data_IF_024875468194
#
_entry.id   IF_024875468194
#
_cell.length_a   1.000
_cell.length_b   1.000
_cell.length_c   1.000
_cell.angle_alpha   90.00
_cell.angle_beta   90.00
_cell.angle_gamma   90.00
#
_symmetry.space_group_name_H-M   'P 1'
#
loop_
_entity.id
_entity.type
_entity.pdbx_description
1 polymer ?
#
# COMPACT_ATOMS: atom_id res chain seq x y z
N UNK A 1 5.34 2.57 -0.42
CA UNK A 1 4.90 4.32 -0.68
C UNK A 1 3.97 4.76 0.10
N UNK A 2 3.97 5.83 0.74
CA UNK A 2 2.80 6.32 1.93
C UNK A 2 2.56 7.36 0.72
N UNK A 3 1.04 7.04 0.77
CA UNK A 3 0.29 8.29 -0.46
C UNK A 3 -0.75 8.86 0.25
N UNK A 4 -0.92 9.58 0.60
CA UNK A 4 -1.99 10.26 1.60
C UNK A 4 -2.89 11.27 0.75
N UNK A 5 -2.75 11.03 -0.24
CA UNK A 5 -3.09 11.64 -1.58
C UNK A 5 -4.08 10.57 -1.96
N UNK A 6 -3.98 9.10 -2.28
CA UNK A 6 -4.24 7.76 -2.59
C UNK A 6 -5.84 7.95 -2.19
N UNK A 7 -6.19 7.90 -2.80
CA UNK A 7 -8.04 7.41 -2.21
C UNK A 7 -8.19 6.33 -1.00
N UNK A 8 -9.73 5.75 -1.45
CA UNK A 8 -10.08 4.76 -0.13
C UNK A 8 -9.19 3.28 0.29
N UNK A 9 -7.85 3.36 -0.72
CA UNK A 9 -8.24 2.16 -0.88
C UNK A 9 -6.22 2.08 -0.81
N UNK A 10 -5.40 1.47 -0.38
CA UNK A 10 -3.96 1.16 -0.65
C UNK A 10 -4.35 -0.08 -1.75
N UNK A 11 -3.51 -0.12 -2.70
CA UNK A 11 -2.85 -0.30 -3.98
C UNK A 11 -1.58 -0.94 -4.14
N UNK A 12 -1.51 -2.16 -5.29
CA UNK A 12 0.10 -2.65 -5.20
C UNK A 12 -0.44 -3.13 -7.06
N UNK A 13 0.93 -2.28 -7.73
CA UNK A 13 1.08 -2.98 -9.18
C UNK A 13 1.24 -4.54 -9.33
N UNK A 14 0.65 -4.86 -10.15
CA UNK A 14 0.73 -6.74 -10.34
C UNK A 14 2.28 -6.94 -10.32
N UNK A 15 3.06 -6.01 -11.46
CA UNK A 15 4.82 -6.56 -10.98
C UNK A 15 5.40 -6.42 -9.75
N UNK A 16 4.94 -5.41 -8.57
CA UNK A 16 5.43 -5.34 -7.58
C UNK A 16 5.03 -6.84 -6.33
N UNK A 17 3.79 -6.64 -6.58
CA UNK A 17 2.82 -8.02 -6.01
C UNK A 17 3.75 -9.40 -6.61
N UNK A 18 4.30 -9.46 -7.84
CA UNK A 18 5.14 -10.58 -8.36
C UNK A 18 6.51 -10.45 -7.28
N UNK A 19 6.91 -9.33 -7.62
CA UNK A 19 8.39 -9.45 -6.66
C UNK A 19 8.54 -9.81 -5.34
N UNK A 20 7.37 -9.17 -4.97
CA UNK A 20 6.81 -9.72 -3.51
C UNK A 20 6.78 -10.70 -3.36
N UNK A 21 5.75 -11.97 -3.82
CA UNK A 21 5.69 -12.80 -3.73
C UNK A 21 7.16 -13.61 -4.09
N UNK A 22 8.22 -13.13 -4.68
CA UNK A 22 9.45 -13.94 -4.54
C UNK A 22 10.34 -14.62 -3.30
N UNK A 23 9.63 -13.23 -2.51
CA UNK A 23 10.15 -13.54 -1.36
C UNK A 23 9.20 -13.82 -0.07
N UNK A 24 8.32 -13.50 -0.40
CA UNK A 24 7.22 -13.97 0.56
C UNK A 24 6.45 -15.38 -0.20
N UNK A 25 6.53 -16.91 -0.06
CA UNK A 25 6.00 -17.81 -0.88
C UNK A 25 4.66 -17.68 -0.38
N UNK A 26 3.77 -17.38 0.75
CA UNK A 26 2.46 -17.55 1.29
C UNK A 26 2.21 -16.53 0.90
N UNK A 27 2.22 -15.29 0.02
CA UNK A 27 1.66 -14.19 -0.40
C UNK A 27 0.90 -14.55 -1.74
N UNK A 28 -0.49 -14.96 -1.59
CA UNK A 28 -1.64 -15.19 -2.63
C UNK A 28 -2.27 -14.40 -2.50
N UNK A 29 -2.85 -14.11 -4.05
CA UNK A 29 -3.88 -12.93 -3.92
C UNK A 29 -4.81 -13.88 -4.32
N UNK A 30 -6.17 -12.91 -3.67
CA UNK A 30 -7.28 -13.70 -3.66
C UNK A 30 -7.86 -12.76 -4.57
N UNK A 31 -8.87 -13.47 -5.20
CA UNK A 31 -9.51 -13.29 -6.31
C UNK A 31 -11.01 -13.33 -6.53
N UNK A 32 -11.33 -13.17 -5.00
CA UNK A 32 -12.61 -13.22 -4.98
C UNK A 32 -13.39 -12.28 -5.61
N UNK A 33 -13.09 -11.19 -5.35
CA UNK A 33 -13.92 -9.89 -5.81
C UNK A 33 -13.04 -9.30 -6.99
N UNK A 34 -12.72 -9.81 -7.60
CA UNK A 34 -11.72 -9.55 -8.88
C UNK A 34 -12.61 -8.65 -9.80
N UNK A 35 -11.96 -7.38 -10.75
CA UNK A 35 -13.07 -6.86 -11.50
C UNK A 35 -14.50 -6.23 -10.42
N UNK A 36 -14.62 -6.52 -8.83
CA UNK A 36 -15.12 -5.40 -8.65
C UNK A 36 -15.26 -4.31 -7.89
N UNK A 37 -13.89 -3.91 -7.94
CA UNK A 37 -13.79 -2.90 -7.50
C UNK A 37 -13.01 -2.39 -8.74
N UNK A 38 -13.35 -0.66 -8.81
CA UNK A 38 -12.58 0.16 -9.50
C UNK A 38 -11.44 1.05 -8.77
N UNK A 39 -10.23 1.03 -9.28
CA UNK A 39 -9.39 2.23 -8.39
C UNK A 39 -9.01 2.91 -9.52
N UNK A 40 -8.92 4.15 -8.86
CA UNK A 40 -8.73 5.55 -9.23
C UNK A 40 -7.21 5.84 -9.50
N UNK A 41 -6.88 6.53 -10.87
CA UNK A 41 -5.37 6.76 -11.24
C UNK A 41 -5.74 8.35 -11.61
N UNK A 42 -5.38 9.14 -11.30
CA UNK A 42 -5.76 10.40 -12.08
C UNK A 42 -6.79 10.46 -12.76
N UNK A 43 -6.98 10.75 -13.60
CA UNK A 43 -8.06 10.86 -15.09
C UNK A 43 -8.43 9.49 -15.23
N UNK A 44 -7.72 8.12 -15.30
CA UNK A 44 -8.04 6.80 -15.79
C UNK A 44 -8.63 5.70 -14.24
N UNK A 45 -9.44 4.78 -14.86
CA UNK A 45 -9.75 3.88 -13.56
C UNK A 45 -9.20 2.61 -14.09
N UNK A 46 -8.44 1.49 -13.02
CA UNK A 46 -8.59 -0.07 -13.43
C UNK A 46 -9.07 -0.73 -11.97
N UNK A 47 -10.02 -1.91 -13.14
CA UNK A 47 -10.25 -2.78 -12.34
C UNK A 47 -9.47 -3.57 -11.17
N UNK A 48 -9.50 -3.96 -9.76
CA UNK A 48 -8.72 -4.54 -9.33
C UNK A 48 -8.45 -5.89 -9.42
N UNK A 49 -7.46 -7.05 -9.96
CA UNK A 49 -7.39 -8.26 -10.26
C UNK A 49 -7.32 -9.02 -8.75
N UNK A 50 -7.50 -8.18 -7.60
CA UNK A 50 -7.70 -9.05 -6.77
C UNK A 50 -6.72 -8.56 -5.47
N UNK A 51 -6.62 -9.28 -4.07
CA UNK A 51 -6.20 -8.15 -2.92
C UNK A 51 -5.16 -9.22 -2.52
N UNK A 52 -4.06 -8.98 -2.32
CA UNK A 52 -3.24 -9.26 -1.00
C UNK A 52 -2.89 -8.30 0.25
N UNK A 53 -2.93 -9.57 1.40
CA UNK A 53 -2.59 -9.18 2.72
C UNK A 53 -1.37 -8.78 2.95
N UNK A 54 -0.56 -8.06 3.43
CA UNK A 54 0.27 -7.63 3.83
C UNK A 54 0.92 -7.63 5.45
N UNK A 55 1.74 -8.27 5.80
CA UNK A 55 1.92 -7.91 7.26
C UNK A 55 3.02 -6.57 7.30
N UNK A 56 2.71 -5.27 7.59
CA UNK A 56 3.61 -4.36 7.70
C UNK A 56 4.08 -4.36 8.99
N UNK A 57 5.03 -3.55 9.28
CA UNK A 57 5.82 -2.83 10.37
C UNK A 57 4.43 -2.29 10.85
N UNK A 58 3.27 -1.78 10.33
CA UNK A 58 2.58 -1.11 11.19
C UNK A 58 1.12 -1.66 11.43
N UNK A 59 0.97 -3.02 11.34
CA UNK A 59 0.11 -3.60 11.09
C UNK A 59 -0.42 -4.79 9.85
N UNK A 60 -1.47 -5.54 9.62
CA UNK A 60 -1.86 -5.85 8.25
C UNK A 60 -2.46 -4.80 7.44
N UNK A 61 -2.23 -4.76 6.36
CA UNK A 61 -2.94 -4.07 5.05
C UNK A 61 -3.35 -4.69 3.66
N UNK A 62 -4.44 -4.63 3.82
CA UNK A 62 -5.10 -4.86 2.54
C UNK A 62 -4.37 -4.49 1.08
N UNK A 63 -3.79 -4.88 0.42
CA UNK A 63 -3.59 -3.79 -1.18
C UNK A 63 -4.47 -4.63 -1.85
N UNK A 64 -4.76 -3.41 -2.95
CA UNK A 64 -5.31 -4.44 -4.29
C UNK A 64 -4.82 -4.16 -5.62
N UNK A 65 -4.65 -5.10 -6.13
CA UNK A 65 -3.52 -5.30 -6.95
C UNK A 65 -4.00 -4.91 -8.21
N UNK A 66 -3.36 -4.07 -8.88
CA UNK A 66 -3.72 -3.54 -10.47
C UNK A 66 -2.85 -4.12 -11.19
N UNK A 67 -3.34 -3.81 -12.80
CA UNK A 67 -2.48 -3.94 -13.89
C UNK A 67 -2.24 -2.61 -14.41
N UNK A 68 -1.34 -1.84 -13.55
CA UNK A 68 -0.67 -0.61 -13.54
C UNK A 68 0.47 -0.78 -13.19
N UNK A 69 1.72 -0.03 -13.94
CA UNK A 69 3.27 -0.09 -13.01
C UNK A 69 3.14 0.37 -11.93
N UNK A 70 2.94 0.77 -10.84
CA UNK A 70 2.85 1.02 -9.66
C UNK A 70 3.89 0.43 -8.63
N UNK A 71 4.24 1.11 -7.21
CA UNK A 71 4.49 0.64 -6.34
C UNK A 71 3.43 0.17 -5.17
N UNK A 72 3.55 -0.20 -4.00
CA UNK A 72 2.53 -0.80 -3.06
C UNK A 72 2.66 1.07 -2.55
N UNK A 73 1.34 1.21 -2.43
CA UNK A 73 0.48 2.80 -2.18
C UNK A 73 -0.21 2.45 -1.05
N UNK A 74 0.49 2.93 0.09
CA UNK A 74 -0.72 2.95 1.24
C UNK A 74 -1.40 4.41 1.76
N UNK A 75 -2.77 4.17 1.50
CA UNK A 75 -3.69 5.47 1.74
C UNK A 75 -3.84 5.57 2.79
N UNK A 76 -3.98 6.92 3.10
CA UNK A 76 -4.28 7.27 4.08
C UNK A 76 -6.01 7.03 5.16
N UNK A 77 -6.46 6.34 4.40
CA UNK A 77 -7.27 5.45 5.19
C UNK A 77 -7.17 4.34 6.35
N UNK A 78 -6.56 3.62 5.47
CA UNK A 78 -5.59 2.35 6.25
C UNK A 78 -4.59 2.89 7.46
N UNK A 79 -3.60 4.20 6.94
CA UNK A 79 -2.60 4.61 8.14
C UNK A 79 -3.85 5.23 9.53
N UNK A 80 -4.78 5.91 9.02
CA UNK A 80 -5.82 6.41 9.84
C UNK A 80 -6.40 5.13 10.95
N UNK A 81 -6.77 3.78 10.20
CA UNK A 81 -7.63 2.67 10.58
C UNK A 81 -6.61 1.83 11.81
N UNK A 82 -5.11 2.22 11.57
CA UNK A 82 -4.21 1.91 12.33
C UNK A 82 -3.60 2.59 13.45
N UNK A 83 -4.30 3.72 13.54
CA UNK A 83 -3.88 5.10 14.27
C UNK A 83 -2.61 5.33 14.03
N UNK A 84 -2.08 5.16 12.94
CA UNK A 84 -0.93 5.67 12.59
C UNK A 84 -0.87 7.10 12.28
N UNK A 85 0.19 7.70 12.12
CA UNK A 85 0.36 8.91 11.17
C UNK A 85 2.14 9.35 10.86
N UNK A 86 2.25 10.22 9.40
CA UNK A 86 2.97 10.21 9.42
C UNK A 86 3.81 11.72 9.44
N UNK A 87 4.54 11.78 10.24
CA UNK A 87 5.39 13.46 10.56
C UNK A 87 6.36 13.42 9.36
N UNK A 88 6.25 14.88 9.13
CA UNK A 88 6.78 14.54 7.89
C UNK A 88 8.08 15.58 8.44
N UNK A 89 7.85 16.01 8.85
CA UNK A 89 9.27 16.61 10.07
C UNK A 89 10.09 16.20 10.42
N UNK A 90 10.10 15.03 10.84
CA UNK A 90 11.04 13.71 11.56
C UNK A 90 11.17 12.78 10.97
N UNK A 91 10.60 12.66 9.42
CA UNK A 91 10.39 11.67 8.74
C UNK A 91 10.58 9.98 9.61
N UNK A 92 9.30 10.33 10.14
CA UNK A 92 8.91 9.19 11.33
C UNK A 92 7.27 8.83 10.95
N UNK A 93 7.18 7.62 10.99
CA UNK A 93 5.99 7.09 11.19
C UNK A 93 5.91 6.25 12.34
N UNK A 94 4.86 7.08 13.36
CA UNK A 94 4.12 7.27 14.57
C UNK A 94 2.93 6.21 14.49
N UNK A 95 3.47 5.14 15.72
CA UNK A 95 1.86 4.27 16.16
C UNK A 95 1.95 4.33 17.30
N UNK A 96 1.04 3.27 17.24
CA UNK A 96 0.75 3.83 19.09
C UNK A 96 1.15 2.85 19.77
N UNK A 97 2.33 2.16 19.76
CA UNK A 97 3.40 1.42 19.94
C UNK A 97 4.64 1.65 19.75
N UNK A 98 5.22 2.55 18.43
CA UNK A 98 6.49 2.37 17.74
C UNK A 98 6.64 3.97 17.07
N UNK A 99 7.74 4.24 16.92
CA UNK A 99 8.11 5.07 16.19
C UNK A 99 9.24 4.46 14.80
N UNK A 100 8.54 4.65 13.80
CA UNK A 100 9.34 3.66 12.55
C UNK A 100 9.82 4.86 11.50
N UNK A 101 11.21 4.40 11.24
CA UNK A 101 12.02 5.95 9.84
C UNK A 101 11.23 5.40 8.88
N UNK A 102 11.07 6.40 7.95
CA UNK A 102 10.61 6.66 6.65
C UNK A 102 12.23 6.69 5.91
N UNK A 103 12.51 6.12 4.85
CA UNK A 103 13.07 6.70 3.77
C UNK A 103 12.69 7.70 2.55
N UNK A 104 13.33 8.53 2.49
CA UNK A 104 12.60 9.46 1.26
C UNK A 104 13.71 9.03 0.12
N UNK A 105 12.58 8.13 -1.09
CA UNK A 105 13.01 8.41 -2.41
C UNK A 105 12.55 8.99 -3.42
N UNK A 106 13.26 9.73 -4.56
CA UNK A 106 12.93 10.50 -5.61
C UNK A 106 11.49 11.71 -5.02
N UNK A 107 12.23 12.20 -3.45
CA UNK A 107 10.85 12.96 -3.01
C UNK A 107 9.56 12.28 -2.32
N UNK A 108 9.70 11.16 -2.34
CA UNK A 108 8.09 10.31 -1.70
C UNK A 108 8.72 9.47 -0.25
N UNK A 109 8.16 9.55 0.37
CA UNK A 109 8.09 8.26 1.73
C UNK A 109 7.99 7.41 1.56
N UNK A 110 9.27 6.48 1.72
CA UNK A 110 8.85 4.68 1.58
C UNK A 110 9.32 4.45 3.35
N UNK A 111 8.15 3.62 3.93
CA UNK A 111 8.57 2.68 4.81
C UNK A 111 8.85 1.19 4.33
N UNK A 112 10.55 1.04 4.78
CA UNK A 112 10.90 -0.38 4.35
C UNK A 112 11.36 -1.24 5.22
#
# INVERSE_FOLDING_TARGET
MIDTGASRRSTAGYGQYLAYKRITKDANIDTTQAGTINVQFGIGSTPSIGLITVDTPIGNVDFHVVQVDTPFLLCLTDIDNLWTYYNNVTDMLITPSAKLPITRRFGHPFLL
#
